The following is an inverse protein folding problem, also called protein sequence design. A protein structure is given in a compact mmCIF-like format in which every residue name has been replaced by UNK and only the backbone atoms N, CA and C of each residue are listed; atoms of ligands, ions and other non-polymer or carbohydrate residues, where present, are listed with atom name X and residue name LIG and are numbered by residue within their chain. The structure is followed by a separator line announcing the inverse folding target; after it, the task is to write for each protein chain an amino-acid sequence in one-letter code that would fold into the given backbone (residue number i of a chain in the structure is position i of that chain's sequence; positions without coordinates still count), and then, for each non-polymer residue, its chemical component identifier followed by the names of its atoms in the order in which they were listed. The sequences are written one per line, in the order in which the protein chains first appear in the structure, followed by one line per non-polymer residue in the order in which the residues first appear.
data_IF_266379032556
#
_entry.id   IF_266379032556
#
_cell.length_a   1.000
_cell.length_b   1.000
_cell.length_c   1.000
_cell.angle_alpha   90.00
_cell.angle_beta   90.00
_cell.angle_gamma   90.00
#
_symmetry.space_group_name_H-M   'P 1'
#
loop_
_entity.id
_entity.type
_entity.pdbx_description
1 polymer ?
#
# COMPACT_ATOMS: atom_id res chain seq x y z
N UNK A 1 31.82 4.52 -41.23
CA UNK A 1 30.61 4.62 -41.25
C UNK A 1 29.75 5.69 -40.81
N UNK A 2 29.35 6.71 -41.25
CA UNK A 2 28.67 7.91 -40.48
C UNK A 2 27.47 7.79 -39.98
N UNK A 3 26.87 8.09 -38.75
CA UNK A 3 25.73 9.42 -38.92
C UNK A 3 25.57 9.32 -37.03
N UNK A 4 25.71 10.81 -36.83
CA UNK A 4 25.16 11.56 -35.73
C UNK A 4 23.58 11.33 -35.29
N UNK A 5 22.95 11.33 -34.50
CA UNK A 5 22.62 12.89 -33.59
C UNK A 5 22.07 12.28 -32.44
N UNK A 6 22.30 13.05 -31.18
CA UNK A 6 21.43 13.91 -30.40
C UNK A 6 21.60 15.14 -29.76
N UNK A 7 21.33 15.89 -29.68
CA UNK A 7 21.17 17.12 -29.79
C UNK A 7 22.09 18.05 -28.70
N UNK A 8 22.27 18.80 -28.68
CA UNK A 8 22.73 20.04 -27.08
C UNK A 8 21.80 20.86 -27.83
N UNK A 9 21.43 21.23 -26.41
CA UNK A 9 20.98 22.92 -25.64
C UNK A 9 20.38 23.07 -24.77
N UNK A 10 21.39 23.64 -23.86
CA UNK A 10 21.16 24.73 -23.43
C UNK A 10 19.86 25.54 -22.69
N UNK A 11 20.27 25.13 -21.29
CA UNK A 11 19.78 25.93 -20.28
C UNK A 11 20.11 27.33 -20.22
N UNK A 12 19.45 28.73 -20.26
CA UNK A 12 20.27 29.72 -20.00
C UNK A 12 18.49 30.71 -19.95
N UNK A 13 18.95 31.75 -19.22
CA UNK A 13 17.73 33.06 -18.82
C UNK A 13 16.14 32.91 -18.65
N UNK A 14 15.51 33.56 -17.19
CA UNK A 14 16.24 34.78 -17.21
C UNK A 14 15.56 35.27 -15.87
N UNK A 15 16.73 35.63 -14.75
CA UNK A 15 16.11 36.44 -13.76
C UNK A 15 15.72 37.83 -14.00
N UNK A 16 14.23 38.23 -13.86
CA UNK A 16 13.63 39.59 -13.47
C UNK A 16 12.99 39.68 -12.11
N UNK A 17 13.91 40.44 -11.50
CA UNK A 17 13.51 41.65 -10.29
C UNK A 17 12.55 42.59 -10.93
N UNK A 18 10.98 42.85 -10.53
CA UNK A 18 10.30 43.89 -10.58
C UNK A 18 9.36 43.63 -9.23
N UNK A 19 9.89 44.91 -8.39
CA UNK A 19 9.50 45.62 -7.33
C UNK A 19 7.54 46.48 -8.36
N UNK A 20 6.88 46.26 -8.18
CA UNK A 20 5.71 47.59 -7.99
C UNK A 20 5.20 47.27 -6.42
N UNK A 21 4.83 48.63 -6.03
CA UNK A 21 4.52 48.97 -4.46
C UNK A 21 2.89 49.51 -5.03
N UNK A 22 1.34 48.74 -4.93
CA UNK A 22 0.62 49.30 -4.94
C UNK A 22 -0.72 48.91 -3.49
N UNK A 23 -0.33 49.82 -2.74
CA UNK A 23 -1.75 49.66 -1.56
C UNK A 23 -2.91 49.64 -2.38
N UNK A 24 -3.71 48.87 -1.96
CA UNK A 24 -5.26 48.82 -2.60
C UNK A 24 -5.95 47.94 -1.85
N UNK A 25 -7.64 48.52 -0.95
CA UNK A 25 -8.06 47.48 -0.79
C UNK A 25 -9.16 47.05 -0.87
N UNK A 26 -9.68 45.98 -0.51
CA UNK A 26 -10.89 44.99 -0.68
C UNK A 26 -10.99 43.97 -1.47
N UNK A 27 -11.44 42.65 -1.14
CA UNK A 27 -12.46 42.33 -1.41
C UNK A 27 -12.37 40.61 -1.20
N UNK A 28 -13.19 40.04 -0.58
CA UNK A 28 -12.89 38.52 -0.35
C UNK A 28 -13.56 37.69 -1.80
N UNK A 29 -12.60 36.85 -2.60
CA UNK A 29 -12.72 36.04 -3.46
C UNK A 29 -12.16 34.30 -2.43
N UNK A 30 -12.94 33.80 -2.29
CA UNK A 30 -12.73 32.65 -1.57
C UNK A 30 -12.21 31.81 -2.60
N UNK A 31 -11.07 32.31 -2.78
CA UNK A 31 -9.99 30.86 -3.36
C UNK A 31 -9.53 29.78 -2.46
N UNK A 32 -10.57 28.96 -3.03
CA UNK A 32 -10.43 27.56 -2.90
C UNK A 32 -9.10 26.98 -3.10
N UNK A 33 -8.23 27.16 -1.92
CA UNK A 33 -6.86 26.78 -2.23
C UNK A 33 -6.83 25.58 -1.65
N UNK A 34 -6.55 24.99 -3.06
CA UNK A 34 -6.28 23.49 -3.77
C UNK A 34 -4.64 23.56 -3.01
N UNK A 35 -5.51 22.15 -1.29
CA UNK A 35 -3.73 22.38 -0.65
C UNK A 35 -2.97 21.54 -1.11
N UNK A 36 -2.08 22.35 -1.57
CA UNK A 36 -0.52 21.59 -1.94
C UNK A 36 -0.14 20.55 -0.46
N UNK A 37 -1.17 20.49 0.45
CA UNK A 37 -0.26 20.05 1.87
C UNK A 37 -0.75 18.40 1.46
N UNK A 38 0.22 17.88 1.44
CA UNK A 38 -0.22 16.13 1.21
C UNK A 38 -0.43 15.11 2.32
N UNK A 39 -0.79 16.13 3.62
CA UNK A 39 -1.75 15.59 4.49
C UNK A 39 -3.19 16.00 4.54
N UNK A 40 -3.17 17.20 3.80
CA UNK A 40 -4.91 17.47 3.55
C UNK A 40 -5.60 16.69 2.56
N UNK A 41 -4.61 16.39 1.47
CA UNK A 41 -4.74 15.09 -0.05
C UNK A 41 -5.04 13.81 0.65
N UNK A 42 -3.92 13.39 1.68
CA UNK A 42 -4.27 12.49 2.04
C UNK A 42 -5.54 12.10 2.64
N UNK A 43 -6.17 12.63 3.88
CA UNK A 43 -7.60 12.88 4.91
C UNK A 43 -8.75 13.02 3.60
N UNK A 44 -8.66 13.85 2.79
CA UNK A 44 -9.55 13.77 1.77
C UNK A 44 -9.77 12.43 0.93
N UNK A 45 -8.75 12.01 0.11
CA UNK A 45 -8.57 10.59 -0.27
C UNK A 45 -9.18 9.87 0.71
N UNK A 46 -8.76 9.90 2.52
CA UNK A 46 -9.07 8.83 3.52
C UNK A 46 -10.39 8.99 3.22
N UNK A 47 -11.68 10.12 3.32
CA UNK A 47 -12.78 10.72 3.60
C UNK A 47 -13.74 10.00 2.03
N UNK A 48 -13.15 10.41 1.07
CA UNK A 48 -13.84 9.77 -0.08
C UNK A 48 -13.69 7.75 -0.06
N UNK A 49 -12.48 7.84 0.55
CA UNK A 49 -12.75 6.21 0.62
C UNK A 49 -13.47 5.67 1.53
N UNK A 50 -14.06 6.28 2.79
CA UNK A 50 -14.76 5.72 3.41
C UNK A 50 -16.14 5.67 3.13
N UNK A 51 -16.40 6.95 1.87
CA UNK A 51 -17.83 6.69 1.43
C UNK A 51 -18.09 6.20 0.20
N UNK A 52 -16.89 4.98 -0.15
CA UNK A 52 -17.14 4.13 -1.35
C UNK A 52 -17.42 2.56 -0.59
N UNK A 53 -17.90 2.33 -2.11
CA UNK A 53 -18.71 0.81 -1.79
C UNK A 53 -17.54 -0.15 -1.63
N UNK A 54 -15.94 0.19 -1.61
CA UNK A 54 -15.03 -0.52 -1.56
C UNK A 54 -15.19 -1.43 -0.33
N UNK A 55 -14.82 -0.24 0.78
CA UNK A 55 -14.76 -0.49 2.30
C UNK A 55 -16.01 -1.38 2.87
N UNK A 56 -17.45 -0.69 2.18
CA UNK A 56 -18.79 -1.56 2.71
C UNK A 56 -18.35 -3.14 2.49
N UNK A 57 -17.41 -3.56 1.21
CA UNK A 57 -17.59 -4.71 0.71
C UNK A 57 -16.55 -5.52 1.07
N UNK A 58 -15.39 -5.12 2.32
CA UNK A 58 -14.42 -5.90 2.52
C UNK A 58 -15.22 -7.05 3.18
N UNK A 59 -15.63 -7.44 3.99
CA UNK A 59 -15.91 -8.86 3.84
C UNK A 59 -16.79 -9.58 2.96
N UNK A 60 -16.96 -9.16 2.01
CA UNK A 60 -17.08 -9.94 0.89
C UNK A 60 -16.22 -10.22 0.26
N UNK A 61 -15.07 -9.20 0.15
CA UNK A 61 -13.87 -9.58 -0.44
C UNK A 61 -12.68 -10.73 0.19
N UNK A 62 -13.02 -10.64 1.32
CA UNK A 62 -12.33 -11.51 2.61
C UNK A 62 -12.70 -12.98 2.29
N UNK A 63 -13.89 -13.14 1.61
CA UNK A 63 -14.45 -14.43 1.43
C UNK A 63 -14.23 -15.00 0.16
N UNK A 64 -13.52 -14.09 -0.69
CA UNK A 64 -12.62 -14.61 -1.78
C UNK A 64 -11.26 -15.78 -1.73
N UNK A 65 -11.56 -16.73 -1.87
CA UNK A 65 -10.35 -17.30 -2.05
C UNK A 65 -9.81 -17.94 -3.30
N UNK A 66 -10.28 -17.80 -4.25
CA UNK A 66 -9.40 -18.49 -5.48
C UNK A 66 -8.74 -19.53 -5.35
N UNK A 67 -8.24 -19.92 -6.94
CA UNK A 67 -7.48 -20.93 -7.05
C UNK A 67 -6.57 -20.32 -7.56
N UNK A 68 -5.06 -20.77 -7.55
CA UNK A 68 -3.61 -20.55 -7.89
C UNK A 68 -3.74 -20.66 -9.34
N UNK A 69 -3.43 -20.15 -9.99
CA UNK A 69 -3.35 -19.87 -11.73
C UNK A 69 -1.89 -19.36 -11.85
N UNK A 70 -0.84 -18.55 -11.35
CA UNK A 70 -0.15 -17.54 -11.41
C UNK A 70 -0.02 -16.88 -13.26
N UNK A 71 -0.43 -15.68 -13.11
CA UNK A 71 -0.66 -15.30 -14.27
C UNK A 71 -0.27 -13.48 -14.24
N UNK A 72 -0.28 -12.79 -15.71
CA UNK A 72 -0.01 -11.70 -16.12
C UNK A 72 -1.86 -10.81 -15.12
N UNK A 73 -1.21 -9.93 -14.40
CA UNK A 73 -1.94 -9.04 -14.25
C UNK A 73 -2.74 -8.54 -15.15
N UNK A 74 -4.30 -8.16 -14.95
CA UNK A 74 -4.97 -7.99 -15.89
C UNK A 74 -4.79 -5.83 -16.05
N UNK A 75 -4.60 -5.37 -17.52
CA UNK A 75 -4.19 -4.32 -17.71
C UNK A 75 -5.39 -3.39 -18.75
N UNK A 76 -5.62 -1.81 -18.45
CA UNK A 76 -4.90 -1.39 -16.97
C UNK A 76 -5.63 -2.45 -15.73
N UNK A 77 -4.58 -2.17 -14.70
CA UNK A 77 -4.97 -2.79 -13.71
C UNK A 77 -5.83 -1.97 -12.29
N UNK A 78 -6.90 -2.13 -11.89
CA UNK A 78 -7.13 -1.38 -10.70
C UNK A 78 -7.31 -1.93 -9.09
N UNK A 79 -6.88 -1.97 -8.33
CA UNK A 79 -6.28 -2.53 -6.89
C UNK A 79 -6.91 -2.01 -5.74
N UNK A 80 -7.15 -2.47 -5.01
CA UNK A 80 -7.86 -2.61 -4.02
C UNK A 80 -7.21 -3.09 -3.03
N UNK A 81 -6.58 -2.60 -1.70
CA UNK A 81 -6.18 -3.66 -0.62
C UNK A 81 -6.76 -4.01 0.88
N UNK A 82 -6.89 -5.15 1.30
CA UNK A 82 -7.20 -5.68 2.29
C UNK A 82 -6.42 -5.84 3.14
N UNK A 83 -6.02 -6.26 4.28
CA UNK A 83 -5.18 -6.98 5.68
C UNK A 83 -6.18 -7.57 6.60
N UNK A 84 -5.31 -8.00 7.05
CA UNK A 84 -5.92 -8.88 8.61
C UNK A 84 -5.62 -8.02 9.96
N UNK A 85 -7.00 -7.84 10.07
CA UNK A 85 -7.05 -7.26 11.61
C UNK A 85 -6.40 -7.83 12.52
N UNK A 86 -4.95 -7.73 13.33
CA UNK A 86 -3.89 -7.85 14.08
C UNK A 86 -4.89 -7.79 15.55
N UNK A 87 -5.37 -6.88 15.70
CA UNK A 87 -6.31 -6.36 16.95
C UNK A 87 -7.23 -7.54 17.28
N UNK A 88 -7.53 -8.66 16.12
CA UNK A 88 -8.51 -9.31 16.55
C UNK A 88 -7.68 -10.38 17.48
N UNK A 89 -8.20 -10.75 18.58
CA UNK A 89 -7.73 -12.07 19.61
C UNK A 89 -7.77 -13.30 18.69
N UNK A 90 -6.99 -14.10 19.10
CA UNK A 90 -6.80 -15.16 18.43
C UNK A 90 -7.52 -15.96 18.62
N UNK A 91 -8.31 -16.91 17.74
CA UNK A 91 -9.75 -17.70 17.64
C UNK A 91 -10.99 -16.86 17.54
N UNK A 92 -10.87 -15.88 17.48
CA UNK A 92 -12.12 -15.78 16.33
C UNK A 92 -12.49 -15.51 15.25
N UNK A 93 -11.95 -15.78 14.51
CA UNK A 93 -11.47 -15.88 13.57
C UNK A 93 -10.43 -15.02 12.33
N UNK A 94 -10.41 -15.26 11.52
CA UNK A 94 -9.44 -13.91 10.70
C UNK A 94 -10.74 -12.74 10.07
N UNK A 95 -10.22 -11.91 10.34
CA UNK A 95 -11.13 -10.81 10.20
C UNK A 95 -9.86 -9.72 9.50
N UNK A 96 -10.85 -9.40 8.28
CA UNK A 96 -9.85 -8.31 7.53
C UNK A 96 -10.68 -7.19 7.73
N UNK A 97 -9.35 -6.22 6.99
CA UNK A 97 -10.24 -4.41 7.28
C UNK A 97 -9.68 -3.98 5.94
N UNK A 98 -9.76 -2.76 5.33
CA UNK A 98 -9.11 -2.27 4.12
C UNK A 98 -7.56 -1.60 4.82
N UNK A 99 -6.47 -1.80 3.93
CA UNK A 99 -5.10 -2.06 4.06
C UNK A 99 -4.60 -0.31 4.33
N UNK A 100 -3.67 0.56 4.79
CA UNK A 100 -3.70 1.79 4.77
C UNK A 100 -2.38 1.91 3.39
N UNK A 101 -1.98 0.65 2.74
CA UNK A 101 -0.96 0.52 2.01
C UNK A 101 -1.52 1.00 0.74
N UNK A 102 -2.93 0.68 0.22
CA UNK A 102 -3.89 1.36 -0.43
C UNK A 102 -3.01 2.65 -1.26
N UNK A 103 -3.22 3.33 0.23
CA UNK A 103 -2.66 5.07 -0.59
C UNK A 103 -1.70 5.69 -1.17
N UNK A 104 -0.45 4.21 -0.87
CA UNK A 104 0.65 4.24 -1.13
C UNK A 104 1.13 3.64 -2.47
N UNK A 105 -0.36 3.40 -3.20
CA UNK A 105 -0.11 2.99 -4.45
C UNK A 105 -0.17 3.89 -5.03
N UNK A 106 0.83 4.16 -6.43
CA UNK A 106 -0.17 4.79 -7.71
C UNK A 106 -1.12 5.30 -8.14
N UNK A 107 -1.87 6.30 -8.17
CA UNK A 107 -2.98 7.09 -8.02
C UNK A 107 -3.51 5.94 -9.75
N UNK A 108 -2.86 5.44 -10.76
CA UNK A 108 -3.34 5.01 -11.26
C UNK A 108 -3.91 3.28 -11.23
N UNK A 109 -2.97 2.87 -10.05
CA UNK A 109 -3.88 1.64 -9.79
C UNK A 109 -4.29 1.81 -9.10
N UNK A 110 -4.94 2.98 -8.00
CA UNK A 110 -5.97 2.86 -7.26
C UNK A 110 -7.59 2.42 -8.36
N UNK A 111 -7.97 2.01 -7.43
CA UNK A 111 -10.06 1.45 -7.43
C UNK A 111 -10.32 2.92 -6.68
N UNK A 112 -11.15 2.94 -7.34
CA UNK A 112 -12.22 4.05 -6.65
C UNK A 112 -13.47 3.98 -6.28
N UNK A 113 -13.44 2.63 -6.72
CA UNK A 113 -15.35 1.75 -7.22
C UNK A 113 -14.99 -0.13 -6.72
N UNK A 114 -15.86 -0.06 -5.81
CA UNK A 114 -16.11 -1.67 -6.51
C UNK A 114 -16.16 -2.43 -7.78
N UNK A 115 -17.02 -1.33 -8.97
CA UNK A 115 -17.25 -1.57 -10.41
C UNK A 115 -16.35 -1.46 -11.37
N UNK A 116 -14.94 -0.60 -10.64
CA UNK A 116 -13.56 -0.81 -11.45
C UNK A 116 -12.66 -1.70 -11.08
N UNK A 117 -12.85 -1.92 -9.80
CA UNK A 117 -11.34 -2.93 -9.14
C UNK A 117 -11.77 -4.35 -9.65
N UNK A 118 -10.84 -4.62 -10.50
CA UNK A 118 -10.38 -6.03 -11.60
C UNK A 118 -9.06 -6.94 -10.73
N UNK A 119 -8.39 -5.94 -9.49
CA UNK A 119 -7.67 -6.88 -8.73
C UNK A 119 -7.72 -6.50 -7.25
N UNK A 120 -7.60 -7.42 -6.42
CA UNK A 120 -7.70 -7.49 -5.30
C UNK A 120 -6.76 -8.15 -4.60
N UNK A 121 -5.92 -7.51 -3.68
CA UNK A 121 -4.54 -7.53 -3.01
C UNK A 121 -5.33 -8.32 -1.77
N UNK A 122 -4.89 -9.33 -0.93
CA UNK A 122 -5.23 -10.06 0.25
C UNK A 122 -3.75 -9.72 1.54
N UNK A 123 -3.55 -8.78 2.32
CA UNK A 123 -2.22 -8.92 2.93
C UNK A 123 -2.77 -9.85 4.59
N UNK A 124 -2.22 -11.35 4.16
CA UNK A 124 -2.82 -12.02 5.43
C UNK A 124 -1.03 -11.71 6.55
N UNK A 125 -1.46 -11.13 7.96
CA UNK A 125 -0.67 -11.30 8.64
C UNK A 125 -0.71 -12.86 9.46
N UNK A 126 0.16 -13.04 10.59
CA UNK A 126 0.24 -14.14 11.29
C UNK A 126 2.00 -14.52 12.02
N UNK A 127 1.45 -14.73 13.07
CA UNK A 127 3.23 -15.24 13.80
C UNK A 127 2.54 -16.93 14.21
N UNK A 128 4.14 -16.89 13.95
CA UNK A 128 4.27 -18.44 14.12
C UNK A 128 5.42 -18.39 15.23
N UNK A 129 5.45 -19.41 16.03
CA UNK A 129 6.22 -19.93 17.42
C UNK A 129 7.42 -20.50 16.64
N UNK A 130 8.75 -20.10 16.60
CA UNK A 130 10.00 -20.71 15.92
C UNK A 130 10.86 -20.88 16.95
N UNK A 131 10.81 -20.78 18.12
CA UNK A 131 11.88 -21.19 19.03
C UNK A 131 11.67 -20.64 20.63
N UNK A 132 12.25 -21.00 21.77
CA UNK A 132 11.64 -20.78 23.19
C UNK A 132 13.45 -19.95 23.81
N UNK A 133 13.12 -19.01 24.62
CA UNK A 133 14.06 -18.52 24.93
C UNK A 133 14.97 -19.30 26.15
N UNK A 134 16.20 -18.82 26.44
CA UNK A 134 16.59 -19.65 28.08
C UNK A 134 15.83 -19.25 29.24
N UNK A 135 14.96 -18.26 29.45
CA UNK A 135 14.14 -17.89 30.69
C UNK A 135 12.62 -18.26 30.21
N UNK A 136 12.34 -19.19 29.22
CA UNK A 136 11.34 -20.12 28.94
C UNK A 136 10.56 -19.44 28.24
N UNK A 137 10.92 -18.12 27.78
CA UNK A 137 9.61 -16.71 27.15
C UNK A 137 9.52 -17.95 25.16
N UNK A 138 8.33 -17.02 24.32
CA UNK A 138 8.55 -17.92 23.85
C UNK A 138 9.04 -16.84 22.26
N UNK A 139 9.64 -17.07 21.41
CA UNK A 139 10.16 -16.51 20.15
C UNK A 139 9.11 -16.51 19.17
N UNK A 140 8.33 -15.56 18.62
CA UNK A 140 7.30 -15.60 17.23
C UNK A 140 8.06 -15.05 16.06
N UNK A 141 7.63 -15.44 15.00
CA UNK A 141 8.52 -14.79 13.49
C UNK A 141 7.22 -14.70 13.25
N UNK A 142 6.90 -13.10 13.00
CA UNK A 142 5.77 -12.57 11.74
C UNK A 142 6.06 -13.29 10.12
N UNK A 143 4.96 -13.67 10.18
CA UNK A 143 4.28 -13.81 8.18
C UNK A 143 3.07 -13.07 7.59
N UNK A 144 4.24 -12.44 6.47
CA UNK A 144 2.75 -11.81 5.63
C UNK A 144 2.93 -12.13 4.47
N UNK A 145 1.66 -13.23 4.13
CA UNK A 145 1.44 -13.44 3.16
C UNK A 145 0.84 -12.54 2.25
N UNK A 146 1.08 -12.66 0.82
CA UNK A 146 0.63 -11.55 -0.26
C UNK A 146 -0.32 -12.56 -1.20
N UNK A 147 -1.36 -11.88 -1.22
CA UNK A 147 -2.10 -13.31 -2.57
C UNK A 147 -2.51 -11.89 -3.34
N UNK A 148 -2.62 -11.97 -4.66
CA UNK A 148 -3.13 -11.48 -5.63
C UNK A 148 -4.25 -11.61 -6.44
N UNK A 149 -5.34 -11.60 -6.46
CA UNK A 149 -6.15 -11.97 -7.27
C UNK A 149 -6.88 -11.06 -8.16
N UNK A 150 -7.02 -11.78 -9.85
CA UNK A 150 -7.62 -11.36 -10.75
C UNK A 150 -9.18 -11.50 -10.62
N UNK A 151 -10.07 -10.57 -10.10
CA UNK A 151 -11.34 -10.46 -9.73
C UNK A 151 -12.37 -11.29 -11.12
N UNK A 152 -11.57 -10.64 -12.11
CA UNK A 152 -12.71 -11.38 -13.05
C UNK A 152 -12.75 -12.86 -13.56
N UNK A 153 -11.21 -13.13 -13.13
CA UNK A 153 -11.46 -15.04 -13.15
C UNK A 153 -12.01 -15.26 -12.13
N UNK A 154 -11.34 -14.49 -10.89
CA UNK A 154 -11.47 -15.38 -10.01
C UNK A 154 -10.21 -16.23 -9.20
N UNK A 155 -9.37 -15.76 -10.07
CA UNK A 155 -8.03 -16.65 -10.12
C UNK A 155 -6.59 -16.16 -8.70
N UNK A 156 -5.86 -16.73 -8.01
CA UNK A 156 -4.81 -16.50 -7.72
C UNK A 156 -4.16 -16.02 -8.46
N UNK A 157 -3.43 -14.82 -8.71
CA UNK A 157 -2.50 -14.76 -10.15
C UNK A 157 -1.18 -14.48 -9.35
N UNK A 158 -0.86 -14.38 -8.11
CA UNK A 158 0.60 -13.95 -7.45
C UNK A 158 0.26 -14.57 -5.59
N UNK A 159 1.27 -15.09 -5.62
CA UNK A 159 1.21 -15.41 -4.19
C UNK A 159 2.82 -15.28 -3.69
N UNK A 160 2.89 -14.78 -2.72
CA UNK A 160 4.16 -14.64 -1.68
C UNK A 160 3.58 -14.82 -0.43
N UNK A 161 5.28 -14.74 0.47
CA UNK A 161 5.41 -15.20 1.88
C UNK A 161 6.69 -14.17 2.73
N UNK A 162 6.37 -13.22 3.10
CA UNK A 162 7.45 -12.31 3.63
C UNK A 162 7.73 -13.15 4.53
N UNK A 163 8.76 -13.39 5.00
CA UNK A 163 9.05 -13.75 6.25
C UNK A 163 9.84 -12.68 7.36
N UNK A 164 9.59 -12.64 8.95
CA UNK A 164 10.08 -11.53 9.65
C UNK A 164 11.36 -11.97 9.95
N UNK A 165 12.02 -10.80 10.42
CA UNK A 165 13.47 -11.15 10.90
C UNK A 165 13.21 -12.39 12.53
N UNK A 166 14.34 -12.88 12.29
CA UNK A 166 13.71 -13.85 13.99
C UNK A 166 14.25 -12.62 15.00
N UNK A 167 13.31 -12.65 16.25
CA UNK A 167 13.38 -11.98 17.39
C UNK A 167 14.57 -12.01 18.14
N UNK A 168 15.24 -10.73 18.07
CA UNK A 168 16.59 -10.71 18.35
C UNK A 168 16.93 -11.33 19.98
N UNK A 169 16.13 -10.81 21.19
CA UNK A 169 16.35 -11.37 22.76
C UNK A 169 14.85 -10.48 23.36
N UNK A 170 14.75 -10.88 24.34
CA UNK A 170 13.28 -10.38 25.30
C UNK A 170 14.52 -10.34 26.50
N UNK A 171 13.52 -9.47 27.27
CA UNK A 171 14.41 -8.89 28.84
C UNK A 171 14.13 -9.92 29.72
N UNK A 172 14.39 -10.02 31.05
CA UNK A 172 13.76 -11.23 31.57
C UNK A 172 12.62 -11.40 32.45
N UNK A 173 12.23 -10.38 32.24
CA UNK A 173 10.60 -9.79 32.47
C UNK A 173 9.89 -10.17 31.43
N UNK A 174 9.92 -10.49 30.12
CA UNK A 174 9.51 -10.62 29.45
C UNK A 174 9.16 -11.99 28.96
N UNK A 175 8.08 -12.47 28.80
CA UNK A 175 7.42 -13.95 28.06
C UNK A 175 7.55 -14.45 26.83
N UNK A 176 7.59 -13.07 25.97
CA UNK A 176 7.76 -13.68 24.21
C UNK A 176 8.58 -12.41 23.95
N UNK A 177 8.97 -13.02 22.59
CA UNK A 177 9.84 -11.87 21.77
C UNK A 177 9.16 -12.08 20.09
N UNK A 178 8.92 -10.91 19.84
CA UNK A 178 8.50 -10.87 17.91
C UNK A 178 9.22 -10.31 16.92
N UNK A 179 9.24 -11.56 15.69
CA UNK A 179 9.84 -10.63 14.31
C UNK A 179 9.38 -9.80 13.73
N UNK A 180 9.94 -9.23 12.87
CA UNK A 180 9.13 -7.99 12.17
C UNK A 180 9.36 -7.94 10.81
N UNK A 181 8.26 -7.76 10.49
CA UNK A 181 8.55 -7.78 8.61
C UNK A 181 8.14 -5.86 8.22
N UNK A 182 9.37 -5.24 7.74
CA UNK A 182 8.64 -3.90 7.59
C UNK A 182 7.42 -3.66 6.53
N UNK A 183 6.91 -2.71 6.72
CA UNK A 183 6.14 -1.89 6.35
C UNK A 183 6.21 -1.69 4.22
N UNK A 184 7.26 -1.29 4.11
CA UNK A 184 7.71 -0.95 3.06
C UNK A 184 8.34 -2.23 2.00
N UNK A 185 8.91 -2.92 2.61
CA UNK A 185 8.84 -4.64 1.72
C UNK A 185 7.82 -5.23 1.54
N UNK A 186 6.83 -5.19 2.16
CA UNK A 186 5.08 -5.32 1.95
C UNK A 186 5.02 -4.73 0.40
N UNK A 187 5.14 -3.23 0.73
CA UNK A 187 4.24 -2.80 -0.47
C UNK A 187 5.14 -2.35 -1.72
N UNK A 188 6.65 -2.85 -1.53
CA UNK A 188 7.69 -3.20 -2.95
C UNK A 188 7.59 -4.10 -3.51
N UNK A 189 6.50 -5.15 -2.91
CA UNK A 189 6.60 -6.57 -3.75
C UNK A 189 5.37 -6.39 -4.24
N UNK A 190 4.58 -5.53 -3.84
CA UNK A 190 3.47 -5.47 -3.94
C UNK A 190 3.06 -4.46 -5.66
N UNK A 191 4.50 -3.88 -5.69
CA UNK A 191 4.91 -2.58 -6.50
C UNK A 191 5.36 -3.60 -7.73
N UNK A 192 6.48 -4.10 -7.12
CA UNK A 192 7.50 -4.86 -8.17
C UNK A 192 6.21 -6.09 -9.23
N UNK A 193 5.46 -6.25 -8.12
CA UNK A 193 4.54 -7.55 -9.29
C UNK A 193 4.04 -6.62 -10.44
N UNK A 194 3.35 -5.31 -10.02
CA UNK A 194 2.57 -4.31 -11.56
C UNK A 194 3.85 -3.19 -12.08
N UNK A 195 5.06 -4.10 -12.01
CA UNK A 195 6.09 -3.37 -12.30
C UNK A 195 6.38 -2.23 -12.25
N UNK A 196 6.20 -1.29 -10.99
CA UNK A 196 6.80 -0.30 -10.63
C UNK A 196 8.17 -0.11 -9.79
N UNK A 197 9.23 -1.26 -10.11
CA UNK A 197 10.25 -1.97 -8.97
C UNK A 197 11.06 -0.29 -9.56
N UNK A 198 11.53 0.01 -7.96
CA UNK A 198 12.74 0.84 -8.26
C UNK A 198 13.71 0.90 -9.47
N UNK A 199 14.28 1.27 -10.32
CA UNK A 199 15.79 1.09 -11.39
C UNK A 199 16.57 1.29 -10.53
#
# INVERSE_FOLDING_TARGET
MIKNNKRRCTFFFIMSVLLFIFSGCGSSSEEAASSSDPEAIRESQISELENSDLIGNVDAYAAIQGVLAESVAPMPAKVFIIETNESVEDGVGEKYVYSPHYFDLPEELQATSDAEMNVLVKLRSYYMETGTYSNEGIAYTRYVQITILDRSTGTIIHQETLIGSAPFSISEDQSAGYGYVPEYQVLEKILEFFGYSEE
#
